data_IF_926547624104
#
_entry.id   IF_926547624104
#
_cell.length_a   1.000
_cell.length_b   1.000
_cell.length_c   1.000
_cell.angle_alpha   90.00
_cell.angle_beta   90.00
_cell.angle_gamma   90.00
#
_symmetry.space_group_name_H-M   'P 1'
#
loop_
_entity.id
_entity.type
_entity.pdbx_description
1 polymer ?
#
# COMPACT_ATOMS: atom_id res chain seq x y z
N UNK A 1 5.33 -7.27 0.80
CA UNK A 1 4.36 -5.67 0.56
C UNK A 1 4.16 -6.67 -1.02
N UNK A 2 2.73 -6.37 -1.37
CA UNK A 2 2.77 -6.50 -2.79
C UNK A 2 3.27 -5.90 -4.16
N UNK A 3 3.62 -6.70 -4.52
CA UNK A 3 4.54 -6.19 -5.42
C UNK A 3 4.14 -5.17 -6.56
N UNK A 4 2.85 -5.53 -7.04
CA UNK A 4 2.38 -4.14 -7.71
C UNK A 4 2.79 -2.52 -7.27
N UNK A 5 2.08 -2.79 -5.93
CA UNK A 5 1.65 -1.44 -5.16
C UNK A 5 3.91 -0.84 -5.05
N UNK A 6 4.78 -1.71 -4.89
CA UNK A 6 5.79 -1.36 -4.62
C UNK A 6 6.46 -1.14 -6.21
N UNK A 7 6.40 -1.88 -7.33
CA UNK A 7 6.94 -1.25 -8.31
C UNK A 7 6.41 0.53 -9.20
N UNK A 8 4.88 -0.02 -8.26
CA UNK A 8 4.02 1.67 -8.72
C UNK A 8 4.61 2.97 -7.64
N UNK A 9 5.18 2.46 -6.96
CA UNK A 9 5.88 3.79 -5.80
C UNK A 9 7.19 4.11 -6.61
N UNK A 10 7.87 2.37 -6.52
CA UNK A 10 9.67 3.31 -7.17
C UNK A 10 8.98 3.64 -8.59
N UNK A 11 8.47 3.72 -9.85
CA UNK A 11 8.36 4.18 -10.84
C UNK A 11 8.43 5.88 -10.56
N UNK A 12 6.48 6.18 -9.50
CA UNK A 12 6.88 7.86 -9.44
C UNK A 12 8.17 8.12 -8.50
N UNK A 13 8.61 7.11 -8.11
CA UNK A 13 9.64 7.54 -7.22
C UNK A 13 11.13 7.76 -8.39
N UNK A 14 11.06 7.67 -9.07
CA UNK A 14 11.86 7.74 -10.24
C UNK A 14 12.23 8.59 -11.03
N UNK A 15 10.43 8.65 -11.15
CA UNK A 15 10.26 9.81 -11.75
C UNK A 15 10.26 11.02 -11.52
N UNK A 16 10.42 11.30 -10.06
CA UNK A 16 10.43 12.44 -9.32
C UNK A 16 11.65 12.73 -9.02
N UNK A 17 13.09 11.44 -9.38
CA UNK A 17 14.17 11.96 -9.02
C UNK A 17 14.76 12.59 -10.36
N UNK A 18 14.41 11.49 -11.45
CA UNK A 18 14.68 12.17 -12.77
C UNK A 18 14.50 13.56 -13.03
N UNK A 19 13.01 14.36 -12.51
CA UNK A 19 12.63 15.52 -12.77
C UNK A 19 13.68 16.77 -12.23
N UNK A 20 14.30 16.54 -10.75
CA UNK A 20 14.91 17.13 -10.04
C UNK A 20 16.64 16.98 -10.58
N UNK A 21 17.46 16.01 -11.61
CA UNK A 21 18.39 15.42 -12.08
C UNK A 21 18.44 16.41 -13.28
N UNK A 22 20.02 16.92 -12.78
CA UNK A 22 20.80 17.54 -13.71
C UNK A 22 21.12 16.83 -15.25
N UNK A 23 20.60 17.33 -16.01
CA UNK A 23 20.64 16.57 -17.20
C UNK A 23 19.68 15.74 -17.35
N UNK A 24 18.96 15.62 -16.27
CA UNK A 24 17.45 14.32 -16.27
C UNK A 24 16.28 15.28 -17.45
N UNK A 25 15.02 14.54 -17.13
CA UNK A 25 14.19 14.96 -17.79
C UNK A 25 13.15 16.14 -17.29
N UNK A 26 14.12 17.24 -18.28
CA UNK A 26 13.46 18.83 -17.85
C UNK A 26 12.36 19.18 -18.16
N UNK A 27 11.50 18.38 -18.92
CA UNK A 27 9.94 18.43 -19.57
C UNK A 27 8.92 17.56 -18.36
N UNK A 28 9.51 16.93 -17.63
CA UNK A 28 8.86 16.29 -16.61
C UNK A 28 8.37 17.22 -15.64
N UNK A 29 6.54 16.87 -15.16
CA UNK A 29 6.01 18.01 -14.19
C UNK A 29 5.72 17.40 -12.83
N UNK A 30 5.02 18.31 -12.08
CA UNK A 30 4.96 17.29 -11.04
C UNK A 30 3.99 16.56 -10.67
N UNK A 31 2.95 16.47 -11.57
CA UNK A 31 1.48 15.05 -11.78
C UNK A 31 1.99 14.49 -12.17
N UNK A 32 2.38 12.96 -11.61
CA UNK A 32 2.13 11.39 -12.50
C UNK A 32 1.09 10.18 -11.45
N UNK A 33 0.94 10.04 -12.29
CA UNK A 33 -0.14 8.73 -12.08
C UNK A 33 0.75 7.37 -12.75
N UNK A 34 0.82 6.05 -11.83
CA UNK A 34 1.26 4.77 -12.23
C UNK A 34 0.28 3.87 -12.09
N UNK A 35 0.49 2.90 -12.69
CA UNK A 35 -0.87 1.63 -12.63
C UNK A 35 0.31 0.56 -13.52
N UNK A 36 0.39 -0.53 -12.22
CA UNK A 36 1.46 -2.01 -13.39
C UNK A 36 0.69 -2.84 -12.65
N UNK A 37 0.30 -3.66 -13.83
CA UNK A 37 -0.56 -4.77 -13.88
C UNK A 37 0.31 -6.15 -13.72
N UNK A 38 0.81 -7.19 -12.38
CA UNK A 38 1.28 -8.22 -12.84
C UNK A 38 0.41 -9.11 -12.27
N UNK A 39 0.45 -10.18 -13.39
CA UNK A 39 -0.45 -11.59 -13.85
C UNK A 39 0.31 -12.82 -12.68
N UNK A 40 -0.62 -13.25 -11.75
CA UNK A 40 -0.20 -14.05 -10.71
C UNK A 40 -0.67 -15.04 -11.50
N UNK A 41 -0.19 -16.53 -10.64
CA UNK A 41 -0.70 -17.96 -10.56
C UNK A 41 -1.14 -17.80 -9.21
N UNK A 42 -2.20 -18.53 -9.25
CA UNK A 42 -2.46 -19.26 -8.14
C UNK A 42 -1.87 -20.78 -7.85
N UNK A 43 -1.24 -20.93 -6.47
CA UNK A 43 -0.93 -22.64 -6.51
C UNK A 43 -2.10 -23.10 -6.20
N UNK A 44 -2.47 -24.61 -6.49
CA UNK A 44 -3.06 -25.57 -6.29
C UNK A 44 -3.17 -26.05 -4.84
N UNK A 45 -2.54 -26.64 -4.83
CA UNK A 45 -2.00 -27.29 -3.07
C UNK A 45 -1.74 -26.31 -2.40
N UNK A 46 -1.17 -25.36 -2.49
CA UNK A 46 -0.76 -24.30 -1.21
C UNK A 46 -1.96 -23.30 -1.12
N UNK A 47 -2.74 -23.11 -2.00
CA UNK A 47 -3.15 -21.60 -2.38
C UNK A 47 -2.39 -20.49 -2.48
N UNK A 48 -0.99 -20.35 -2.65
CA UNK A 48 0.06 -19.63 -2.69
C UNK A 48 0.08 -18.50 -3.85
N UNK A 49 0.35 -17.36 -4.34
CA UNK A 49 -0.15 -16.36 -5.09
C UNK A 49 1.42 -16.20 -5.83
N UNK A 50 1.58 -16.77 -6.58
CA UNK A 50 3.04 -16.88 -7.11
C UNK A 50 3.19 -15.89 -8.14
N UNK A 51 4.19 -14.78 -8.79
CA UNK A 51 4.17 -14.02 -9.46
C UNK A 51 4.91 -14.56 -10.72
N UNK A 52 4.17 -14.68 -11.88
CA UNK A 52 4.58 -14.84 -13.07
C UNK A 52 5.73 -14.07 -14.00
N UNK A 53 4.54 -12.22 -14.43
CA UNK A 53 5.38 -11.18 -14.87
C UNK A 53 4.43 -10.15 -14.82
N UNK A 54 5.23 -9.24 -15.23
CA UNK A 54 4.41 -7.95 -15.20
C UNK A 54 3.88 -8.26 -16.80
N UNK A 55 2.40 -7.46 -16.67
CA UNK A 55 1.93 -7.84 -17.98
C UNK A 55 1.41 -6.47 -18.99
N UNK A 56 1.55 -5.38 -18.14
CA UNK A 56 1.15 -3.90 -18.51
C UNK A 56 1.56 -2.89 -17.03
N UNK A 57 2.29 -1.75 -17.72
CA UNK A 57 3.16 -0.57 -16.93
C UNK A 57 1.93 0.22 -17.69
N UNK A 58 1.37 1.41 -17.15
CA UNK A 58 0.35 2.50 -17.60
C UNK A 58 0.85 3.44 -16.53
N UNK A 59 1.82 4.58 -16.98
CA UNK A 59 2.68 5.94 -16.81
C UNK A 59 1.83 6.85 -17.12
N UNK A 60 0.97 8.20 -16.81
CA UNK A 60 0.63 9.15 -17.43
C UNK A 60 1.45 10.42 -16.52
N UNK A 61 1.58 11.57 -17.18
CA UNK A 61 2.93 12.30 -16.25
C UNK A 61 2.64 13.60 -17.16
N UNK A 62 2.55 15.07 -16.47
CA UNK A 62 2.66 15.86 -17.03
C UNK A 62 3.99 16.27 -17.51
N UNK A 63 3.65 16.93 -18.24
CA UNK A 63 5.03 17.68 -19.44
C UNK A 63 5.11 19.33 -19.69
N UNK A 64 5.91 19.47 -20.31
CA UNK A 64 5.82 20.88 -20.75
C UNK A 64 5.66 20.77 -22.19
N UNK A 65 5.07 22.36 -22.45
CA UNK A 65 4.79 22.26 -23.86
C UNK A 65 6.02 22.01 -25.09
N UNK A 66 7.39 22.09 -24.24
CA UNK A 66 8.31 21.86 -25.32
C UNK A 66 8.78 20.92 -26.13
N UNK A 67 7.32 19.46 -25.84
CA UNK A 67 7.29 18.36 -26.04
C UNK A 67 6.12 18.08 -27.07
N UNK A 68 6.44 17.40 -28.67
CA UNK A 68 5.35 17.25 -28.69
C UNK A 68 4.24 16.61 -28.83
N UNK A 69 2.84 17.29 -29.13
CA UNK A 69 1.48 16.50 -28.88
C UNK A 69 1.67 15.11 -29.69
N UNK A 70 2.14 15.10 -31.09
CA UNK A 70 2.52 13.36 -31.43
C UNK A 70 3.41 12.53 -30.52
N UNK A 71 4.01 12.98 -29.78
CA UNK A 71 4.84 12.18 -29.01
C UNK A 71 4.37 12.20 -27.59
N UNK A 72 3.19 12.79 -26.88
CA UNK A 72 3.09 12.25 -25.70
C UNK A 72 1.25 12.86 -25.51
N UNK A 73 0.58 12.38 -26.38
CA UNK A 73 -1.06 12.54 -25.71
C UNK A 73 -1.72 13.03 -24.21
N UNK A 74 -1.52 13.87 -23.63
CA UNK A 74 -2.47 13.95 -23.21
C UNK A 74 -1.95 15.86 -22.28
N UNK A 75 -2.92 16.60 -22.53
CA UNK A 75 -2.66 17.73 -22.28
C UNK A 75 -3.92 18.54 -21.37
N UNK A 76 -2.89 19.28 -20.16
CA UNK A 76 -3.64 19.64 -18.74
C UNK A 76 -3.75 18.70 -17.53
N UNK A 77 -3.34 19.30 -16.33
CA UNK A 77 -2.70 17.90 -15.27
C UNK A 77 -2.51 19.17 -13.79
N UNK A 78 -2.48 18.36 -12.83
CA UNK A 78 -2.46 19.31 -11.85
C UNK A 78 -3.48 20.14 -11.35
N UNK A 79 -4.24 20.53 -10.05
CA UNK A 79 -5.19 21.18 -9.66
C UNK A 79 -5.93 21.86 -10.61
N UNK A 80 -5.21 22.23 -11.16
CA UNK A 80 -5.96 23.10 -12.74
C UNK A 80 -6.88 22.09 -13.40
N UNK A 81 -6.49 20.90 -13.55
CA UNK A 81 -6.98 19.88 -14.40
C UNK A 81 -7.92 19.08 -13.57
N UNK A 82 -7.47 18.79 -12.43
CA UNK A 82 -8.38 17.51 -12.01
C UNK A 82 -8.18 18.50 -10.16
N UNK A 83 -9.13 18.70 -9.73
CA UNK A 83 -9.51 18.90 -8.18
C UNK A 83 -9.24 17.61 -7.15
N UNK A 84 -8.02 18.16 -6.25
CA UNK A 84 -7.67 17.14 -5.02
C UNK A 84 -8.09 17.60 -3.72
N UNK A 85 -8.79 16.49 -3.23
CA UNK A 85 -9.62 16.50 -2.03
C UNK A 85 -8.43 15.69 -1.41
N UNK A 86 -8.04 16.07 -0.14
CA UNK A 86 -7.65 15.18 1.37
C UNK A 86 -8.07 13.95 1.02
N UNK A 87 -7.74 12.88 1.49
CA UNK A 87 -8.15 11.82 1.77
C UNK A 87 -8.83 10.36 0.25
N UNK A 88 -8.71 11.40 -0.76
CA UNK A 88 -9.43 10.60 -2.07
C UNK A 88 -8.51 9.25 -2.48
N UNK A 89 -7.03 9.44 -1.88
CA UNK A 89 -6.06 8.22 -2.27
C UNK A 89 -5.86 7.24 -0.92
N UNK A 90 -6.93 6.80 -0.51
CA UNK A 90 -7.15 6.07 0.48
C UNK A 90 -6.00 4.56 0.50
N UNK A 91 -6.69 3.92 -1.26
CA UNK A 91 -5.60 2.86 -1.60
C UNK A 91 -4.45 2.72 -0.97
N UNK A 92 -3.92 4.24 -1.56
CA UNK A 92 -2.45 4.64 -1.76
C UNK A 92 -2.07 5.17 -0.40
N UNK A 93 -2.82 5.31 0.38
CA UNK A 93 -2.12 5.92 2.03
C UNK A 93 -3.74 5.68 3.05
N UNK A 94 -2.77 5.26 3.82
CA UNK A 94 -3.73 5.28 5.25
C UNK A 94 -4.42 6.64 5.51
N UNK A 95 -5.09 7.41 5.95
CA UNK A 95 -5.55 8.79 6.21
C UNK A 95 -6.99 9.07 7.77
N UNK A 96 -6.76 9.51 8.54
CA UNK A 96 -7.19 10.55 9.63
C UNK A 96 -6.91 10.00 11.12
N UNK A 97 -6.95 10.33 12.04
CA UNK A 97 -6.19 10.17 13.27
C UNK A 97 -6.26 8.76 13.80
N UNK A 98 -7.20 8.02 14.59
CA UNK A 98 -7.62 6.36 14.97
C UNK A 98 -7.14 5.95 13.74
N UNK A 99 -7.79 5.85 12.49
CA UNK A 99 -7.26 5.34 11.23
C UNK A 99 -6.10 5.07 10.61
N UNK A 100 -5.31 6.54 10.88
CA UNK A 100 -3.95 6.28 10.79
C UNK A 100 -2.87 5.34 11.89
N UNK A 101 -3.38 5.80 12.56
CA UNK A 101 -2.70 4.95 14.11
C UNK A 101 -2.89 3.19 14.44
N UNK A 102 -4.54 3.38 14.18
CA UNK A 102 -4.72 1.24 14.06
C UNK A 102 -4.19 0.58 12.74
N UNK A 103 -4.14 1.67 11.59
CA UNK A 103 -3.53 1.05 10.46
C UNK A 103 -2.10 0.96 10.66
N UNK A 104 -1.11 2.05 11.26
CA UNK A 104 0.31 1.44 11.54
C UNK A 104 0.46 0.61 11.90
N UNK A 105 -0.38 0.27 13.54
CA UNK A 105 -0.08 -1.07 14.08
C UNK A 105 -1.16 -2.24 13.96
N UNK A 106 -2.05 -2.35 12.91
CA UNK A 106 -2.29 -3.55 12.22
C UNK A 106 -1.05 -3.85 11.51
N UNK A 107 -0.35 -3.04 10.65
CA UNK A 107 0.67 -3.11 9.83
C UNK A 107 1.60 -3.87 10.66
N UNK A 108 2.61 -3.31 11.45
CA UNK A 108 3.17 -3.76 12.43
C UNK A 108 3.47 -4.82 12.56
N UNK A 109 1.80 -5.08 13.13
CA UNK A 109 1.65 -6.50 13.46
C UNK A 109 1.84 -7.87 12.70
N UNK A 110 1.21 -7.45 11.15
CA UNK A 110 0.71 -7.98 10.08
C UNK A 110 2.62 -8.62 9.97
N UNK A 111 3.65 -7.02 9.16
CA UNK A 111 4.99 -7.47 9.28
C UNK A 111 5.68 -8.27 10.44
N UNK A 112 5.76 -8.28 12.06
CA UNK A 112 6.40 -8.90 12.73
C UNK A 112 5.77 -10.36 12.73
N UNK A 113 4.29 -10.56 12.49
CA UNK A 113 3.90 -12.22 12.36
C UNK A 113 4.07 -12.93 11.27
N UNK A 114 4.93 -12.50 9.73
CA UNK A 114 5.37 -12.70 8.59
C UNK A 114 7.17 -12.46 8.49
N UNK A 115 7.52 -12.10 9.71
CA UNK A 115 8.83 -11.62 9.50
C UNK A 115 9.17 -13.15 10.30
N UNK A 116 8.45 -13.24 11.50
CA UNK A 116 8.55 -14.41 12.49
C UNK A 116 8.52 -15.94 11.76
N UNK A 117 7.96 -15.67 10.71
CA UNK A 117 7.92 -17.12 10.08
C UNK A 117 6.13 -17.84 10.05
N UNK A 118 5.14 -17.25 11.07
CA UNK A 118 3.94 -17.87 11.41
C UNK A 118 3.31 -17.95 10.40
N UNK A 119 3.40 -16.96 9.33
CA UNK A 119 2.19 -16.99 8.29
C UNK A 119 3.13 -16.51 7.11
N UNK A 120 2.63 -16.85 5.80
CA UNK A 120 3.43 -16.42 4.35
C UNK A 120 2.45 -14.90 3.99
N UNK A 121 1.10 -14.76 4.40
CA UNK A 121 0.41 -13.82 4.35
C UNK A 121 -0.83 -13.95 5.09
N UNK A 122 -0.72 -12.26 5.53
CA UNK A 122 -1.81 -12.24 6.43
C UNK A 122 -3.03 -10.82 6.46
N UNK A 123 -3.70 -10.92 6.82
CA UNK A 123 -4.90 -9.53 7.17
C UNK A 123 -5.13 -9.57 8.67
N UNK A 124 -4.72 -8.50 8.88
CA UNK A 124 -5.31 -7.95 10.44
C UNK A 124 -6.20 -6.83 10.25
N UNK A 125 -7.39 -7.02 11.09
CA UNK A 125 -8.30 -6.06 11.02
C UNK A 125 -8.51 -5.29 12.59
N UNK A 126 -8.35 -4.33 12.95
CA UNK A 126 -8.91 -3.94 14.12
C UNK A 126 -10.16 -2.80 14.20
N UNK A 127 -10.95 -2.81 15.13
CA UNK A 127 -11.73 -1.73 15.30
C UNK A 127 -11.87 -1.60 16.53
N UNK A 128 -12.73 0.04 16.37
CA UNK A 128 -12.56 1.17 17.95
C UNK A 128 -13.57 1.53 17.85
N UNK A 129 -14.00 1.67 18.89
CA UNK A 129 -15.27 2.87 18.76
C UNK A 129 -15.46 3.83 19.90
N UNK A 130 -15.82 4.98 19.38
CA UNK A 130 -15.33 6.78 19.67
C UNK A 130 -15.28 6.21 21.52
N UNK A 131 -14.66 7.03 22.09
CA UNK A 131 -14.22 6.87 23.95
C UNK A 131 -13.51 5.20 24.28
N UNK A 132 -13.92 4.12 23.24
CA UNK A 132 -13.79 2.84 23.95
C UNK A 132 -11.92 2.59 23.71
N UNK A 133 -11.31 2.78 25.08
CA UNK A 133 -9.41 2.26 24.61
C UNK A 133 -8.90 1.09 24.14
N UNK A 134 -9.75 0.09 24.72
CA UNK A 134 -9.79 -1.27 24.00
C UNK A 134 -10.71 -1.41 22.60
N UNK A 135 -9.86 -2.43 21.76
CA UNK A 135 -10.45 -2.58 20.62
C UNK A 135 -11.37 -3.33 20.60
N UNK A 136 -12.58 -3.29 19.95
CA UNK A 136 -13.92 -3.86 20.07
C UNK A 136 -13.80 -5.76 19.42
N UNK A 137 -13.18 -5.53 18.43
CA UNK A 137 -12.67 -6.64 17.51
C UNK A 137 -11.13 -6.57 16.86
N UNK A 138 -10.72 -7.84 17.41
CA UNK A 138 -9.38 -8.36 16.20
C UNK A 138 -9.70 -9.30 15.33
N UNK A 139 -9.85 -8.85 13.89
CA UNK A 139 -10.02 -10.28 13.23
C UNK A 139 -8.46 -10.25 12.49
N UNK A 140 -8.10 -11.97 12.29
CA UNK A 140 -6.90 -12.34 11.21
C UNK A 140 -7.41 -13.44 10.79
N UNK A 141 -6.39 -12.66 9.61
CA UNK A 141 -7.06 -14.08 8.27
C UNK A 141 -5.64 -14.85 7.93
N UNK A 142 -5.12 -15.38 7.74
CA UNK A 142 -3.88 -16.21 7.19
C UNK A 142 -4.04 -16.65 5.79
N UNK A 143 -5.35 -16.39 5.37
CA UNK A 143 -5.55 -17.19 3.88
C UNK A 143 -5.77 -18.74 4.08
N UNK A 144 -5.24 -19.35 4.62
CA UNK A 144 -5.02 -21.05 5.11
C UNK A 144 -3.14 -20.86 5.00
N UNK A 145 -2.48 -19.70 4.84
CA UNK A 145 -0.70 -19.84 4.96
C UNK A 145 -0.63 -19.41 6.17
N UNK A 146 -0.85 -19.96 7.72
CA UNK A 146 -0.32 -20.61 8.62
C UNK A 146 0.57 -21.68 8.60
N UNK A 147 1.26 -21.58 9.61
CA UNK A 147 2.12 -22.73 10.32
C UNK A 147 1.22 -23.82 10.81
N UNK A 148 0.22 -24.12 10.40
CA UNK A 148 -0.73 -25.04 11.64
C UNK A 148 -1.52 -24.52 12.45
N UNK A 149 -1.42 -22.77 13.06
CA UNK A 149 -1.90 -22.37 13.74
C UNK A 149 -3.22 -21.42 13.31
N UNK A 150 -4.53 -21.56 14.18
CA UNK A 150 -5.95 -21.50 13.92
C UNK A 150 -5.94 -20.22 14.43
N UNK A 151 -7.12 -19.34 13.70
CA UNK A 151 -7.11 -17.57 14.18
C UNK A 151 -7.30 -17.08 15.27
N UNK A 152 -7.86 -18.07 16.14
CA UNK A 152 -7.88 -17.58 17.15
C UNK A 152 -6.43 -17.48 18.29
N UNK A 153 -5.29 -18.84 18.25
CA UNK A 153 -4.05 -18.40 18.78
C UNK A 153 -3.14 -17.35 18.46
N UNK A 154 -3.70 -17.57 16.60
CA UNK A 154 -2.87 -15.91 15.90
C UNK A 154 -3.53 -14.61 17.13
N UNK A 155 -4.66 -14.68 17.07
CA UNK A 155 -5.17 -13.66 17.90
C UNK A 155 -4.47 -13.55 19.12
N UNK A 156 -4.62 -14.14 19.62
CA UNK A 156 -3.85 -14.41 21.33
C UNK A 156 -2.49 -14.42 21.39
N UNK A 157 -1.93 -14.02 20.47
CA UNK A 157 -0.45 -14.03 20.34
C UNK A 157 -0.32 -12.89 20.02
N UNK A 158 -1.19 -11.52 19.16
CA UNK A 158 -0.97 -10.54 19.26
C UNK A 158 -1.21 -9.94 20.32
N UNK A 159 -2.44 -10.24 21.01
CA UNK A 159 -2.91 -9.78 22.39
C UNK A 159 -1.74 -9.73 23.59
N UNK A 160 -0.83 -10.84 23.63
CA UNK A 160 0.30 -11.16 24.59
C UNK A 160 1.65 -10.14 23.97
N UNK A 161 1.67 -9.85 22.58
CA UNK A 161 2.33 -9.21 22.23
C UNK A 161 2.63 -7.57 22.18
N UNK A 162 1.30 -6.95 21.87
CA UNK A 162 1.17 -5.87 21.53
C UNK A 162 -0.06 -4.90 22.19
N UNK A 163 0.11 -3.71 22.71
CA UNK A 163 -0.44 -2.90 23.22
C UNK A 163 -1.38 -2.55 22.03
N UNK A 164 -2.59 -2.89 21.94
CA UNK A 164 -3.87 -2.51 21.16
C UNK A 164 -4.42 -0.94 21.76
N UNK A 165 -4.10 -0.52 22.51
CA UNK A 165 -4.48 1.10 22.96
C UNK A 165 -4.46 1.94 21.81
N UNK A 166 -5.40 2.57 21.12
CA UNK A 166 -4.66 3.64 20.34
C UNK A 166 -3.63 5.34 21.10
N UNK A 167 -3.43 5.13 22.67
CA UNK A 167 -2.62 6.27 23.08
C UNK A 167 -1.16 5.69 22.72
N UNK A 168 -0.85 4.30 22.76
CA UNK A 168 0.22 4.09 22.61
C UNK A 168 1.15 3.98 21.27
N UNK A 169 0.14 3.97 20.28
CA UNK A 169 0.55 3.86 18.99
C UNK A 169 1.28 5.22 18.59
N UNK A 170 1.08 6.51 19.34
CA UNK A 170 1.48 7.69 18.94
C UNK A 170 2.72 8.36 19.43
N UNK A 171 3.40 7.36 20.12
CA UNK A 171 4.88 7.59 21.05
C UNK A 171 5.60 6.99 20.24
#
# INVERSE_FOLDING_TARGET
MPLTLVLAHQINTKLAKERQKEGGLNWLRLDSKTQVMIKYKKEKDTGAVVLIRVDTIIVSTQHSKEISTKDLRFVIGGPQGDAGLTGQKIIINYWSKVNQSGAYLARWIAKSIIAVGLAQHILVQLSYAIGVIKPLSTHVDSYGKSKGLTKAKLVDIIRCNFDLRPGVVGK
#
